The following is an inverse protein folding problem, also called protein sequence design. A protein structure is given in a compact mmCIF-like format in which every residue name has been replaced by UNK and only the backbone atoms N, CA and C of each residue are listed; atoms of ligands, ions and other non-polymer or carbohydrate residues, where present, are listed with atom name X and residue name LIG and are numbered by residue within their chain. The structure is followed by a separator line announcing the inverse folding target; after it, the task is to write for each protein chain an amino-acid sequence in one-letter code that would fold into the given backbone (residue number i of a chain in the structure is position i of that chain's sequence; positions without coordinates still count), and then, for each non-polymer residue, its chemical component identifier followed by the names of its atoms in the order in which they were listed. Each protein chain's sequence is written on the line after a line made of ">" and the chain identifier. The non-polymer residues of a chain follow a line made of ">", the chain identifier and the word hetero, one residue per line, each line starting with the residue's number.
data_IF_823070140067
#
_entry.id   IF_823070140067
#
_cell.length_a   1.000
_cell.length_b   1.000
_cell.length_c   1.000
_cell.angle_alpha   90.00
_cell.angle_beta   90.00
_cell.angle_gamma   90.00
#
_symmetry.space_group_name_H-M   'P 1'
#
loop_
_entity.id
_entity.type
_entity.pdbx_description
1 polymer ?
#
# COMPACT_ATOMS: atom_id res chain seq x y z
N UNK A 1 5.83 -6.95 -12.51
CA UNK A 1 5.54 -5.45 -11.67
C UNK A 1 6.33 -4.79 -13.07
N UNK A 2 7.77 -4.63 -13.32
CA UNK A 2 8.68 -3.82 -13.58
C UNK A 2 7.88 -4.09 -15.85
N UNK A 3 7.84 -5.15 -16.26
CA UNK A 3 7.45 -5.28 -17.40
C UNK A 3 5.85 -5.25 -17.93
N UNK A 4 5.10 -5.20 -16.76
CA UNK A 4 3.87 -4.69 -16.85
C UNK A 4 3.61 -3.40 -16.84
N UNK A 5 4.39 -2.56 -16.24
CA UNK A 5 4.80 -1.04 -16.41
C UNK A 5 4.88 -0.78 -17.28
N UNK A 6 5.59 -1.01 -18.09
CA UNK A 6 6.49 -1.05 -19.05
C UNK A 6 4.98 -0.78 -19.96
N UNK A 7 4.99 -1.75 -20.55
CA UNK A 7 3.28 -2.04 -21.31
C UNK A 7 2.05 -1.24 -20.99
N UNK A 8 1.78 -0.92 -19.60
CA UNK A 8 0.65 -0.13 -18.84
C UNK A 8 1.31 1.59 -19.94
N UNK A 9 2.28 1.93 -19.37
CA UNK A 9 3.15 3.04 -19.86
C UNK A 9 2.94 3.51 -21.70
N UNK A 10 2.81 2.52 -22.09
CA UNK A 10 3.02 1.92 -23.66
C UNK A 10 1.47 2.21 -23.92
N UNK A 11 0.16 2.17 -23.10
CA UNK A 11 -1.26 1.83 -23.28
C UNK A 11 -1.31 0.72 -23.85
N UNK A 12 -0.72 -0.37 -23.38
CA UNK A 12 -1.01 -1.37 -24.52
C UNK A 12 -2.22 -2.39 -23.30
N UNK A 13 -3.53 -2.34 -23.97
CA UNK A 13 -4.97 -2.51 -23.24
C UNK A 13 -4.47 -4.33 -22.34
N UNK A 14 -5.20 -4.16 -21.24
CA UNK A 14 -5.77 -5.78 -21.01
C UNK A 14 -4.27 -6.31 -20.68
N UNK A 15 -3.29 -6.62 -21.61
CA UNK A 15 -2.49 -7.76 -20.62
C UNK A 15 -1.13 -7.01 -19.83
N UNK A 16 -0.97 -5.78 -19.64
CA UNK A 16 -0.32 -5.46 -18.12
C UNK A 16 -0.99 -5.74 -16.69
N UNK A 17 -2.10 -6.05 -17.09
CA UNK A 17 -3.17 -6.28 -15.43
C UNK A 17 -3.40 -7.83 -15.19
N UNK A 18 -3.47 -8.65 -17.16
CA UNK A 18 -3.24 -10.26 -16.61
C UNK A 18 -2.09 -10.43 -16.31
N UNK A 19 -0.77 -9.96 -16.71
CA UNK A 19 0.45 -10.27 -16.10
C UNK A 19 0.59 -9.87 -14.56
N UNK A 20 -0.25 -8.83 -14.39
CA UNK A 20 -0.20 -8.69 -12.62
C UNK A 20 -0.96 -9.18 -11.75
N UNK A 21 -2.49 -9.76 -12.18
CA UNK A 21 -2.86 -10.86 -11.92
C UNK A 21 -2.78 -12.39 -11.50
N UNK A 22 -1.63 -12.80 -13.11
CA UNK A 22 -1.19 -13.68 -12.79
C UNK A 22 0.31 -13.78 -11.59
N UNK A 23 0.87 -13.20 -11.84
CA UNK A 23 1.54 -13.03 -10.47
C UNK A 23 1.01 -12.73 -9.10
N UNK A 24 0.49 -12.35 -8.71
CA UNK A 24 -1.04 -11.94 -7.37
C UNK A 24 -1.29 -13.46 -7.19
N UNK A 25 -1.84 -14.15 -8.38
CA UNK A 25 -2.15 -15.39 -8.10
C UNK A 25 -1.20 -16.52 -7.77
N UNK A 26 0.00 -16.12 -7.80
CA UNK A 26 0.76 -17.04 -7.48
C UNK A 26 1.69 -16.72 -5.89
N UNK A 27 1.94 -15.64 -6.20
CA UNK A 27 2.73 -14.79 -4.81
C UNK A 27 1.50 -14.39 -3.71
N UNK A 28 0.42 -13.64 -3.81
CA UNK A 28 -0.10 -13.08 -2.98
C UNK A 28 0.05 -11.89 -2.82
N UNK A 29 0.62 -11.32 -3.82
CA UNK A 29 1.19 -10.05 -4.25
C UNK A 29 0.33 -9.15 -4.78
N UNK A 30 -0.20 -8.21 -4.35
CA UNK A 30 -0.97 -7.10 -5.59
C UNK A 30 -0.74 -5.69 -5.57
N UNK A 31 0.58 -5.83 -6.91
CA UNK A 31 0.80 -4.99 -7.39
C UNK A 31 -0.14 -4.34 -8.55
N UNK A 32 -0.77 -3.38 -8.56
CA UNK A 32 -1.18 -2.63 -10.00
C UNK A 32 -0.03 -2.08 -10.61
N UNK A 33 -0.43 -2.34 -12.38
CA UNK A 33 0.67 -2.44 -13.36
C UNK A 33 0.83 -0.84 -13.40
N UNK A 34 0.25 0.21 -12.94
CA UNK A 34 0.13 1.58 -12.92
C UNK A 34 1.07 2.29 -11.70
N UNK A 35 0.97 1.30 -10.80
CA UNK A 35 2.64 1.87 -9.47
C UNK A 35 3.63 2.59 -9.99
N UNK A 36 4.00 3.54 -9.70
CA UNK A 36 5.75 3.62 -9.70
C UNK A 36 6.09 3.32 -8.94
N UNK A 37 7.83 2.19 -8.95
CA UNK A 37 8.35 1.99 -8.39
C UNK A 37 10.13 1.85 -8.27
N UNK A 38 10.62 2.45 -7.44
CA UNK A 38 12.16 3.40 -7.66
C UNK A 38 12.92 1.88 -8.04
N UNK A 39 14.32 2.30 -7.78
CA UNK A 39 15.05 1.30 -7.47
C UNK A 39 15.65 0.73 -6.17
N UNK A 40 15.46 -0.68 -6.43
CA UNK A 40 15.82 -1.27 -5.10
C UNK A 40 14.67 -1.42 -4.04
N UNK A 41 13.52 -1.39 -4.68
CA UNK A 41 12.40 -1.69 -3.58
C UNK A 41 12.36 -3.37 -3.43
N UNK A 42 12.68 -3.51 -1.79
CA UNK A 42 12.57 -4.65 -1.53
C UNK A 42 11.27 -5.33 -0.66
N UNK A 43 10.43 -6.55 -1.09
CA UNK A 43 9.23 -7.31 -0.47
C UNK A 43 10.35 -8.04 0.49
N UNK A 44 9.37 -7.99 1.95
CA UNK A 44 10.14 -9.25 3.04
C UNK A 44 8.82 -10.17 2.96
N UNK A 45 9.13 -11.33 2.72
CA UNK A 45 7.94 -12.56 2.70
C UNK A 45 6.33 -11.99 1.39
N UNK A 46 5.93 -10.59 1.78
CA UNK A 46 5.13 -10.09 0.66
C UNK A 46 3.27 -10.77 0.49
N UNK A 47 3.21 -11.85 1.06
CA UNK A 47 1.91 -12.49 0.85
C UNK A 47 1.16 -11.30 1.66
N UNK A 48 0.21 -10.65 0.95
CA UNK A 48 -1.34 -9.82 1.19
C UNK A 48 -0.76 -8.17 1.10
N UNK A 49 0.70 -8.17 0.54
CA UNK A 49 0.67 -6.51 0.15
C UNK A 49 0.00 -6.07 -1.04
N UNK A 50 -0.53 -4.65 -0.81
CA UNK A 50 -1.53 -4.36 -1.76
C UNK A 50 -0.82 -3.06 -2.29
N UNK A 51 -0.37 -2.72 -3.65
CA UNK A 51 0.04 -1.23 -4.10
C UNK A 51 -0.92 -1.25 -4.84
N UNK A 52 -1.61 -0.10 -4.90
CA UNK A 52 -2.64 0.59 -5.60
C UNK A 52 -2.21 1.61 -7.40
N UNK A 53 -3.18 1.55 -7.62
CA UNK A 53 -2.56 2.08 -9.30
C UNK A 53 -1.57 3.06 -9.71
N UNK A 54 -2.20 4.48 -8.55
CA UNK A 54 -1.50 5.34 -7.97
C UNK A 54 -0.42 5.88 -7.34
N UNK A 55 0.21 5.03 -6.98
CA UNK A 55 1.30 4.59 -5.48
C UNK A 55 2.22 5.20 -6.43
N UNK A 56 3.09 5.96 -5.88
CA UNK A 56 4.50 6.36 -5.90
C UNK A 56 5.46 5.85 -5.21
N UNK A 57 6.55 4.76 -5.23
CA UNK A 57 7.25 4.80 -4.53
C UNK A 57 9.31 4.95 -4.57
N UNK A 58 9.86 5.24 -4.04
CA UNK A 58 10.64 5.88 -3.89
C UNK A 58 12.20 4.89 -3.72
N UNK A 59 13.55 4.88 -3.85
CA UNK A 59 14.06 4.37 -4.11
C UNK A 59 14.58 3.89 -2.57
N UNK A 60 14.98 2.39 -2.68
CA UNK A 60 15.34 2.07 -1.38
C UNK A 60 14.34 1.57 -0.49
N UNK A 61 13.20 1.33 -1.21
CA UNK A 61 12.31 1.27 0.31
C UNK A 61 11.94 -0.21 0.41
N UNK A 62 11.71 -0.33 1.71
CA UNK A 62 11.38 -2.07 1.85
C UNK A 62 10.27 -2.16 2.45
N UNK A 63 9.14 -2.52 2.14
CA UNK A 63 7.76 -3.42 2.68
C UNK A 63 7.80 -4.99 3.45
N UNK A 64 7.07 -5.15 4.59
CA UNK A 64 6.66 -6.54 4.74
C UNK A 64 5.45 -7.20 3.96
N UNK A 65 5.13 -8.29 4.66
CA UNK A 65 3.78 -8.73 4.11
C UNK A 65 2.51 -8.30 5.03
N UNK A 66 1.31 -7.94 4.32
CA UNK A 66 0.18 -7.34 4.42
C UNK A 66 0.26 -5.90 4.38
N UNK A 67 1.04 -5.19 3.53
CA UNK A 67 1.16 -3.55 3.93
C UNK A 67 0.19 -3.38 2.81
N UNK A 68 -0.28 -2.35 3.25
CA UNK A 68 -1.26 -1.40 1.90
C UNK A 68 -1.06 -0.44 1.63
N UNK A 69 -0.89 0.05 0.69
CA UNK A 69 -0.92 1.43 -0.03
C UNK A 69 -2.01 1.21 -1.17
N UNK A 70 -2.53 1.99 -0.33
CA UNK A 70 -4.21 2.10 -0.91
C UNK A 70 -5.22 3.76 -0.70
N UNK A 71 -6.15 3.56 -1.43
CA UNK A 71 -7.00 4.76 -1.69
C UNK A 71 -7.85 4.87 -0.42
N UNK A 72 -8.11 5.92 0.04
CA UNK A 72 -9.04 6.35 1.48
C UNK A 72 -10.27 6.25 1.16
N UNK A 73 -10.78 6.78 -0.24
CA UNK A 73 -12.37 6.49 -0.70
C UNK A 73 -12.25 6.10 -1.68
N UNK A 74 -13.22 5.05 -1.98
CA UNK A 74 -13.63 4.86 -3.42
C UNK A 74 -14.97 5.46 -4.19
N UNK A 75 -15.95 6.13 -3.27
CA UNK A 75 -16.81 7.25 -3.92
C UNK A 75 -17.10 7.99 -4.44
N UNK A 76 -15.75 7.92 -5.31
CA UNK A 76 -15.48 8.71 -6.95
C UNK A 76 -15.91 8.20 -8.17
N UNK A 77 -16.42 6.36 -8.23
CA UNK A 77 -16.30 6.11 -9.57
C UNK A 77 -15.88 5.71 -10.48
N UNK A 78 -16.14 5.97 -11.84
CA UNK A 78 -15.29 5.85 -12.83
C UNK A 78 -14.49 7.21 -12.78
N UNK A 79 -15.19 8.49 -12.45
CA UNK A 79 -14.64 10.16 -12.15
C UNK A 79 -13.12 10.06 -11.15
N UNK A 80 -12.93 9.10 -10.77
CA UNK A 80 -11.82 9.52 -10.37
C UNK A 80 -10.19 8.90 -10.99
N UNK A 81 -10.77 7.77 -11.86
CA UNK A 81 -10.02 6.64 -12.55
C UNK A 81 -8.62 7.72 -12.83
N UNK A 82 -8.27 9.08 -12.91
CA UNK A 82 -7.05 9.96 -13.54
C UNK A 82 -6.37 10.38 -11.92
N UNK A 83 -7.11 10.17 -11.30
CA UNK A 83 -6.62 11.43 -10.27
C UNK A 83 -5.47 10.45 -8.96
N UNK A 84 -4.66 11.19 -8.71
CA UNK A 84 -3.80 10.71 -7.51
C UNK A 84 -4.54 10.14 -6.45
N UNK A 85 -4.66 8.98 -5.79
CA UNK A 85 -5.47 8.45 -4.58
C UNK A 85 -5.03 7.17 -4.18
N UNK A 86 -3.67 7.21 -4.15
CA UNK A 86 -2.76 6.18 -3.46
C UNK A 86 -1.98 6.90 -3.33
N UNK A 87 -0.97 6.64 -1.74
CA UNK A 87 0.36 7.59 -0.91
C UNK A 87 1.62 7.56 -2.08
N UNK A 88 2.33 8.08 -1.33
CA UNK A 88 3.20 8.70 -2.18
C UNK A 88 4.40 7.84 -1.28
N UNK A 89 5.87 7.34 -1.13
CA UNK A 89 6.27 6.78 -0.20
C UNK A 89 7.89 7.20 -1.10
N UNK A 90 8.65 8.19 -0.05
CA UNK A 90 9.52 8.74 -0.22
C UNK A 90 10.96 7.87 0.43
N UNK A 91 12.29 8.37 -0.50
CA UNK A 91 13.48 6.98 -0.72
C UNK A 91 13.90 6.74 1.21
N UNK A 92 14.30 5.49 1.01
CA UNK A 92 14.83 4.93 2.00
C UNK A 92 13.87 4.43 3.25
N UNK A 93 12.56 4.61 2.88
CA UNK A 93 11.49 4.25 3.96
C UNK A 93 11.37 2.40 4.65
N UNK A 94 10.96 2.11 5.09
CA UNK A 94 10.56 1.02 5.79
C UNK A 94 9.08 1.16 6.61
N UNK A 95 8.44 0.17 6.13
CA UNK A 95 6.73 -0.18 6.36
C UNK A 95 6.86 -1.69 6.84
N UNK A 96 6.53 -1.86 8.01
CA UNK A 96 6.33 -2.81 8.65
C UNK A 96 5.09 -3.83 8.34
N UNK A 97 4.64 -4.79 8.71
CA UNK A 97 4.25 -5.84 8.61
C UNK A 97 2.95 -5.45 8.83
N UNK A 98 1.57 -5.24 7.90
CA UNK A 98 0.38 -4.80 8.03
C UNK A 98 0.04 -3.78 8.54
N UNK A 99 0.98 -3.11 8.51
CA UNK A 99 0.77 -1.27 8.02
C UNK A 99 -0.31 -1.21 6.80
N UNK A 100 -1.51 -0.29 7.18
CA UNK A 100 -2.37 0.62 5.74
C UNK A 100 -1.70 1.59 5.69
N UNK A 101 -1.48 2.66 4.56
CA UNK A 101 -1.35 3.86 4.63
C UNK A 101 -2.05 4.11 3.17
N UNK A 102 -3.27 5.71 3.59
CA UNK A 102 -4.49 5.60 2.59
C UNK A 102 -4.68 6.92 2.49
N UNK A 103 -4.75 7.52 0.66
CA UNK A 103 -4.64 8.18 0.42
C UNK A 103 -3.79 9.12 -0.22
N UNK A 104 -4.40 9.39 -1.69
CA UNK A 104 -3.79 10.40 -2.56
C UNK A 104 -2.72 11.43 -2.33
N UNK A 105 -3.11 12.30 -1.34
CA UNK A 105 -2.37 13.39 -0.72
C UNK A 105 -1.48 12.64 0.41
N UNK A 106 -1.41 11.60 1.13
CA UNK A 106 -0.83 10.76 1.87
C UNK A 106 1.12 10.97 1.69
N UNK A 107 2.09 11.61 2.22
CA UNK A 107 3.49 11.03 1.83
C UNK A 107 4.13 10.52 3.14
N UNK A 108 4.72 9.97 2.70
CA UNK A 108 5.70 8.98 4.26
C UNK A 108 7.12 9.64 3.10
N UNK A 109 7.66 10.21 4.03
CA UNK A 109 8.63 11.14 4.25
C UNK A 109 9.84 10.61 4.28
N UNK A 110 11.26 11.18 3.53
CA UNK A 110 12.21 9.99 3.19
C UNK A 110 12.63 9.25 4.58
N UNK A 111 13.64 8.32 4.73
CA UNK A 111 14.16 8.14 5.59
C UNK A 111 13.29 7.63 7.39
N UNK A 112 12.00 7.65 6.76
CA UNK A 112 10.87 7.51 8.25
C UNK A 112 10.74 6.24 7.93
N UNK A 113 10.57 5.39 9.21
CA UNK A 113 9.60 4.16 9.63
C UNK A 113 8.63 3.91 10.18
N UNK A 114 7.17 3.05 9.61
CA UNK A 114 6.37 2.90 9.83
C UNK A 114 6.17 1.42 10.21
N UNK A 115 5.90 1.94 12.06
CA UNK A 115 5.76 0.23 12.54
C UNK A 115 4.70 -0.71 11.56
N UNK A 116 4.56 -2.15 12.52
CA UNK A 116 3.47 -2.74 11.96
C UNK A 116 2.13 -2.92 12.43
N UNK A 117 1.23 -3.05 11.60
CA UNK A 117 -0.35 -2.61 12.00
C UNK A 117 -0.39 -1.18 12.13
N UNK A 118 0.35 -0.20 11.46
CA UNK A 118 0.16 1.32 12.03
C UNK A 118 -1.03 1.28 10.95
N UNK A 119 -2.17 2.13 10.86
CA UNK A 119 -3.12 2.89 10.28
C UNK A 119 -2.68 4.71 9.90
N UNK A 120 -2.57 5.17 8.86
CA UNK A 120 -1.20 6.08 8.57
C UNK A 120 -2.71 6.83 7.36
N UNK A 121 -3.11 7.58 7.38
CA UNK A 121 -4.00 8.85 6.75
C UNK A 121 -3.38 9.95 6.25
N UNK A 122 -2.51 10.51 7.02
CA UNK A 122 -1.98 11.54 6.69
C UNK A 122 -0.50 11.63 6.51
N UNK A 123 0.10 12.18 5.88
CA UNK A 123 1.57 12.57 6.01
C UNK A 123 2.23 12.57 6.63
N UNK A 124 3.76 11.86 6.56
CA UNK A 124 4.95 11.89 8.11
C UNK A 124 5.44 12.28 7.48
N UNK A 125 6.50 13.28 8.54
CA UNK A 125 7.34 14.11 8.24
C UNK A 125 8.59 12.77 7.90
N UNK A 126 9.53 13.63 7.17
CA UNK A 126 10.75 13.25 6.92
C UNK A 126 11.73 12.67 8.46
N UNK A 127 12.26 11.14 8.27
CA UNK A 127 13.16 10.60 9.72
C UNK A 127 12.57 10.75 10.49
N UNK A 128 10.99 10.43 10.30
CA UNK A 128 10.07 10.25 11.72
C UNK A 128 9.89 8.30 11.51
N UNK A 129 9.95 7.85 12.77
CA UNK A 129 9.17 6.61 13.45
C UNK A 129 7.45 6.72 13.67
N UNK A 130 6.82 6.33 13.18
CA UNK A 130 5.43 5.86 13.89
C UNK A 130 5.47 4.16 14.61
N UNK A 131 4.98 4.20 15.50
CA UNK A 131 4.54 2.96 15.74
C UNK A 131 3.19 3.20 16.96
N UNK A 132 1.99 2.38 16.68
CA UNK A 132 1.19 2.34 17.80
C UNK A 132 1.95 2.13 18.97
N UNK A 133 1.63 2.70 19.86
CA UNK A 133 1.78 1.89 21.47
C UNK A 133 0.52 1.69 21.89
N UNK A 134 1.37 0.58 22.02
CA UNK A 134 0.20 -0.61 22.94
C UNK A 134 -1.05 -0.11 23.07
N UNK A 135 -2.18 -1.03 22.10
CA UNK A 135 -3.68 -0.39 22.02
C UNK A 135 -3.85 -1.44 23.20
N UNK A 136 -4.57 -0.45 24.68
CA UNK A 136 -5.25 -1.18 25.91
C UNK A 136 -6.55 -1.66 25.30
N UNK A 137 -5.82 -3.19 25.58
CA UNK A 137 -7.52 -4.12 25.17
C UNK A 137 -8.76 -3.88 25.69
N UNK A 138 -9.43 -3.23 25.29
CA UNK A 138 -10.98 -2.51 25.70
C UNK A 138 -11.69 -3.82 25.53
N UNK A 139 -11.67 -4.83 26.69
CA UNK A 139 -12.71 -5.68 26.83
C UNK A 139 -14.44 -5.16 26.86
N UNK A 140 -15.04 -5.34 25.92
CA UNK A 140 -16.56 -5.07 25.79
C UNK A 140 -16.99 -6.10 26.10
N UNK A 141 -18.43 -6.54 26.83
CA UNK A 141 -18.69 -7.46 27.70
C UNK A 141 -20.02 -7.43 26.08
N UNK A 142 -20.04 -8.62 25.33
CA UNK A 142 -21.02 -8.78 24.02
C UNK A 142 -22.55 -9.00 25.18
N UNK A 143 -23.16 -7.93 24.95
CA UNK A 143 -24.29 -8.11 25.67
C UNK A 143 -25.38 -8.77 24.80
N UNK A 144 -25.79 -10.10 25.57
CA UNK A 144 -26.43 -10.54 24.96
C UNK A 144 -27.51 -10.55 24.08
N UNK A 145 -27.18 -10.74 22.70
CA UNK A 145 -28.30 -11.06 21.90
C UNK A 145 -28.61 -12.47 21.31
N UNK A 146 -29.11 -13.03 22.25
CA UNK A 146 -29.68 -14.50 22.30
C UNK A 146 -29.40 -14.98 20.70
N UNK A 147 -28.74 -16.10 20.26
CA UNK A 147 -28.63 -17.16 19.60
C UNK A 147 -30.11 -17.86 19.69
N UNK A 148 -31.14 -17.49 18.82
CA UNK A 148 -32.23 -18.24 18.24
C UNK A 148 -32.15 -18.53 17.05
#
# INVERSE_FOLDING_TARGET
>A
QRTANCLYKLKVPILPRIMTEYAHSITGIDIHPGAEIGESFFIDHGTGVVIGETAVIGNHVKIYQGVTLGALSIRGGHKQKWLKRHPTVEDNVTIYAGATILGGNTVIGKNSIIGGNAWVTQSVPPSTKIFSDFMEMKLQPISGGGLT
#
